data_IF_061764093407
#
_entry.id   IF_061764093407
#
_cell.length_a   1.000
_cell.length_b   1.000
_cell.length_c   1.000
_cell.angle_alpha   90.00
_cell.angle_beta   90.00
_cell.angle_gamma   90.00
#
_symmetry.space_group_name_H-M   'P 1'
#
loop_
_entity.id
_entity.type
_entity.pdbx_description
1 polymer ?
#
# COMPACT_ATOMS: atom_id res chain seq x y z
N UNK A 1 -9.11 22.80 -0.72
CA UNK A 1 -9.97 22.80 -1.98
C UNK A 1 -8.66 23.38 -3.00
N UNK A 2 -8.40 24.64 -2.83
CA UNK A 2 -7.80 25.76 -3.42
C UNK A 2 -6.02 24.53 -4.01
N UNK A 3 -5.80 23.96 -3.25
CA UNK A 3 -4.31 23.20 -3.08
C UNK A 3 -4.68 22.05 -4.02
N UNK A 4 -5.48 21.66 -4.17
CA UNK A 4 -6.12 20.28 -4.91
C UNK A 4 -6.39 20.72 -6.42
N UNK A 5 -7.06 21.86 -6.83
CA UNK A 5 -7.08 22.55 -7.97
C UNK A 5 -5.87 22.80 -8.70
N UNK A 6 -5.14 23.78 -7.83
CA UNK A 6 -3.31 23.99 -8.27
C UNK A 6 -2.73 23.02 -8.95
N UNK A 7 -2.81 21.76 -7.78
CA UNK A 7 -1.79 20.45 -8.33
C UNK A 7 -2.58 19.66 -9.31
N UNK A 8 -4.18 20.08 -9.80
CA UNK A 8 -4.69 19.36 -10.74
C UNK A 8 -4.65 19.88 -12.22
N UNK A 9 -4.24 21.15 -11.96
CA UNK A 9 -3.67 22.21 -13.63
C UNK A 9 -2.08 21.32 -14.37
N UNK A 10 -1.39 20.95 -13.24
CA UNK A 10 -0.25 20.77 -13.41
C UNK A 10 0.42 19.35 -14.02
N UNK A 11 -0.46 19.05 -12.78
CA UNK A 11 0.00 17.15 -12.51
C UNK A 11 -0.58 16.35 -13.04
N UNK A 12 -0.38 15.44 -13.15
CA UNK A 12 -1.58 13.94 -13.51
C UNK A 12 -1.54 12.90 -12.83
N UNK A 13 -1.27 12.90 -11.73
CA UNK A 13 -1.36 12.48 -9.92
C UNK A 13 -0.95 13.49 -9.25
N UNK A 14 -1.77 13.12 -8.35
CA UNK A 14 -1.69 13.85 -6.58
C UNK A 14 -1.99 12.45 -5.66
N UNK A 15 -0.63 12.83 -4.88
CA UNK A 15 -0.56 12.02 -3.93
C UNK A 15 -0.81 12.89 -2.24
N UNK A 16 -1.32 11.96 -1.57
CA UNK A 16 -1.56 12.78 -0.22
C UNK A 16 -1.41 11.85 0.78
N UNK A 17 -0.34 11.87 2.12
CA UNK A 17 0.24 10.89 3.15
C UNK A 17 -1.22 11.64 4.29
N UNK A 18 -2.13 10.69 4.98
CA UNK A 18 -2.80 11.01 6.29
C UNK A 18 -4.24 11.87 5.34
N UNK A 19 -5.21 12.40 6.27
CA UNK A 19 -6.08 12.61 5.67
C UNK A 19 -7.25 12.12 5.13
N UNK A 20 -6.99 10.95 5.22
CA UNK A 20 -7.75 9.65 4.85
C UNK A 20 -8.40 8.55 5.41
N UNK A 21 -8.37 8.82 6.68
CA UNK A 21 -8.93 8.56 7.89
C UNK A 21 -10.85 8.46 7.87
N UNK A 22 -11.36 8.26 8.85
CA UNK A 22 -12.74 7.93 9.28
C UNK A 22 -12.86 9.67 10.14
N UNK A 23 -11.80 9.90 10.47
CA UNK A 23 -11.84 10.91 11.61
C UNK A 23 -12.44 12.38 11.03
N UNK A 24 -13.07 13.08 12.16
CA UNK A 24 -14.21 14.30 11.78
C UNK A 24 -13.18 15.35 11.36
N UNK A 25 -11.87 15.23 11.41
CA UNK A 25 -10.96 16.24 10.77
C UNK A 25 -10.66 15.90 9.45
N UNK A 26 -11.06 15.05 8.86
CA UNK A 26 -10.92 14.75 7.35
C UNK A 26 -11.55 15.34 6.39
N UNK A 27 -10.37 16.77 6.09
CA UNK A 27 -11.10 17.57 4.78
C UNK A 27 -10.67 17.43 3.06
N UNK A 28 -10.02 15.98 3.55
CA UNK A 28 -9.51 16.14 1.90
C UNK A 28 -10.74 15.07 1.37
N UNK A 29 -11.68 13.76 1.98
CA UNK A 29 -12.55 14.04 1.17
C UNK A 29 -13.45 14.47 0.57
N UNK A 30 -14.14 15.37 1.55
CA UNK A 30 -14.74 16.61 0.62
C UNK A 30 -14.20 17.39 -0.09
N UNK A 31 -12.97 17.59 -0.05
CA UNK A 31 -12.73 18.81 -0.80
C UNK A 31 -12.16 17.56 -2.25
N UNK A 32 -11.80 16.42 -2.31
CA UNK A 32 -11.77 15.40 -3.53
C UNK A 32 -13.40 15.58 -4.20
N UNK A 33 -14.38 15.35 -3.74
CA UNK A 33 -15.69 15.28 -3.73
C UNK A 33 -16.14 16.96 -4.04
N UNK A 34 -15.84 17.68 -3.90
CA UNK A 34 -16.60 18.88 -4.28
C UNK A 34 -15.82 19.66 -5.70
N UNK A 35 -14.37 18.68 -6.05
CA UNK A 35 -13.31 19.00 -7.60
C UNK A 35 -13.52 18.29 -8.73
N UNK A 36 -14.49 16.84 -7.71
CA UNK A 36 -14.56 15.66 -9.12
C UNK A 36 -15.33 14.65 -8.18
N UNK A 37 -14.47 13.64 -8.74
CA UNK A 37 -15.14 12.20 -7.76
C UNK A 37 -14.22 11.36 -7.15
N UNK A 38 -14.71 10.68 -6.28
CA UNK A 38 -14.02 9.83 -5.23
C UNK A 38 -14.60 8.46 -5.75
N UNK A 39 -13.79 7.53 -5.98
CA UNK A 39 -14.30 6.41 -6.58
C UNK A 39 -14.06 4.75 -5.54
N UNK A 40 -12.61 5.06 -4.63
CA UNK A 40 -12.42 4.02 -3.88
C UNK A 40 -12.19 4.91 -2.43
N UNK A 41 -12.42 5.00 -1.37
CA UNK A 41 -12.29 4.93 0.18
C UNK A 41 -11.27 3.97 1.23
N UNK A 42 -12.00 2.69 0.82
CA UNK A 42 -11.17 1.81 2.00
C UNK A 42 -10.85 0.21 1.14
N UNK A 43 -9.61 0.18 1.55
CA UNK A 43 -9.32 -1.48 0.80
C UNK A 43 -9.18 -2.10 2.54
N UNK A 44 -9.62 -4.07 1.73
CA UNK A 44 -9.39 -4.79 3.01
C UNK A 44 -8.09 -5.27 2.95
N UNK A 45 -7.23 -4.14 3.38
CA UNK A 45 -5.87 -4.85 3.29
C UNK A 45 -4.99 -4.52 4.50
N UNK A 46 -4.16 -5.15 5.04
CA UNK A 46 -3.23 -5.16 6.49
C UNK A 46 -1.92 -4.64 6.07
N UNK A 47 -0.66 -4.46 6.73
CA UNK A 47 -1.25 -2.70 7.11
C UNK A 47 -2.03 -1.68 5.98
N UNK A 48 -2.89 -0.56 6.01
CA UNK A 48 -3.32 0.09 4.84
C UNK A 48 -4.65 0.11 4.60
N UNK A 49 -6.08 -0.60 4.86
CA UNK A 49 -7.07 -0.13 5.50
C UNK A 49 -7.89 1.12 4.55
N UNK A 50 -7.24 2.55 5.29
CA UNK A 50 -7.67 3.96 4.61
C UNK A 50 -6.59 3.86 4.18
N UNK A 51 -7.13 3.89 2.65
CA UNK A 51 -6.69 4.35 0.94
C UNK A 51 -8.10 4.62 0.33
N UNK A 52 -7.26 5.99 -0.31
CA UNK A 52 -8.37 6.55 -1.18
C UNK A 52 -7.84 6.41 -2.80
N UNK A 53 -8.90 6.42 -3.66
CA UNK A 53 -8.60 6.58 -5.24
C UNK A 53 -9.27 7.78 -5.79
N UNK A 54 -9.52 8.42 -6.30
CA UNK A 54 -10.61 9.23 -7.49
C UNK A 54 -9.96 10.94 -8.03
N UNK A 55 -10.30 11.46 -8.92
CA UNK A 55 -10.29 12.45 -9.69
C UNK A 55 -10.09 13.54 -9.09
N UNK A 56 -9.95 14.28 -9.80
CA UNK A 56 -9.44 16.14 -9.57
C UNK A 56 -9.72 16.78 -11.12
N UNK A 57 -10.70 17.36 -11.37
CA UNK A 57 -11.14 17.80 -12.76
C UNK A 57 -9.81 19.09 -12.75
N UNK A 58 -9.43 18.98 -13.82
CA UNK A 58 -9.22 20.22 -14.27
C UNK A 58 -10.15 21.63 -14.82
N UNK A 59 -9.43 22.59 -14.63
CA UNK A 59 -10.17 23.64 -15.66
C UNK A 59 -10.24 23.30 -17.01
N UNK A 60 -11.34 23.42 -17.61
CA UNK A 60 -11.48 22.79 -18.99
C UNK A 60 -11.49 21.30 -19.44
N UNK A 61 -10.64 20.95 -19.91
CA UNK A 61 -11.01 19.39 -20.25
C UNK A 61 -9.98 18.55 -19.10
N UNK A 62 -10.07 16.96 -19.20
CA UNK A 62 -9.24 16.20 -18.45
C UNK A 62 -9.70 16.05 -16.47
N UNK A 63 -8.83 15.32 -16.37
CA UNK A 63 -8.44 15.43 -14.59
C UNK A 63 -6.82 14.99 -14.40
N UNK A 64 -6.39 15.24 -12.80
CA UNK A 64 -5.64 14.35 -12.68
C UNK A 64 -6.17 13.35 -11.69
N UNK A 65 -5.35 12.28 -11.25
CA UNK A 65 -5.60 11.25 -10.33
C UNK A 65 -5.38 11.54 -9.01
N UNK A 66 -6.39 11.13 -8.11
CA UNK A 66 -6.03 11.56 -6.83
C UNK A 66 -6.16 10.02 -5.76
N UNK A 67 -4.36 9.75 -5.29
CA UNK A 67 -4.82 9.02 -4.48
C UNK A 67 -4.27 9.26 -2.63
N UNK A 68 -4.69 8.97 -2.03
CA UNK A 68 -4.81 9.30 -0.92
C UNK A 68 -4.53 8.01 0.03
N UNK A 69 -3.13 8.05 0.82
CA UNK A 69 -2.27 7.33 1.34
C UNK A 69 -2.59 7.44 2.82
N UNK A 70 -2.86 6.03 3.94
CA UNK A 70 -2.41 6.18 5.12
C UNK A 70 -1.83 6.89 5.52
N UNK A 71 -2.09 7.57 7.14
CA UNK A 71 -1.21 8.41 7.75
C UNK A 71 0.17 7.43 8.57
N UNK A 72 -0.56 6.01 9.26
CA UNK A 72 0.62 5.61 9.46
C UNK A 72 2.13 5.08 8.36
N UNK A 73 2.98 4.95 8.66
CA UNK A 73 4.16 5.41 7.79
C UNK A 73 4.32 3.73 7.36
N UNK A 74 4.40 2.85 7.87
CA UNK A 74 4.34 1.86 7.45
C UNK A 74 2.95 1.23 6.25
N UNK A 75 1.81 1.57 6.99
CA UNK A 75 0.57 1.87 5.80
C UNK A 75 1.04 2.25 4.58
N UNK A 76 1.54 3.46 4.75
CA UNK A 76 1.72 4.58 3.62
C UNK A 76 2.96 3.86 2.37
N UNK A 77 3.92 3.48 3.60
CA UNK A 77 5.17 2.45 2.54
C UNK A 77 4.40 0.79 1.80
N UNK A 78 3.91 0.41 2.47
CA UNK A 78 3.39 -0.91 1.99
C UNK A 78 2.19 -0.63 0.82
N UNK A 79 1.15 0.47 1.24
CA UNK A 79 0.17 0.53 -0.02
C UNK A 79 0.98 1.19 -1.46
N UNK A 80 1.61 2.35 -0.50
CA UNK A 80 2.63 2.98 -2.01
C UNK A 80 3.18 2.06 -3.03
N UNK A 81 4.22 0.67 -2.22
CA UNK A 81 4.63 0.04 -3.30
C UNK A 81 3.81 -0.74 -4.26
N UNK A 82 2.79 -1.61 -3.88
CA UNK A 82 1.75 -2.70 -3.76
C UNK A 82 0.98 -2.06 -4.52
N UNK A 83 0.46 -0.82 -4.78
CA UNK A 83 -0.45 -0.31 -5.37
C UNK A 83 -0.47 1.38 -6.04
N UNK A 84 0.46 2.09 -5.57
CA UNK A 84 0.67 3.38 -6.31
C UNK A 84 1.86 3.17 -7.56
N UNK A 85 2.67 2.65 -6.80
CA UNK A 85 3.97 2.41 -7.73
C UNK A 85 3.11 1.48 -9.20
N UNK A 86 3.00 0.23 -8.94
CA UNK A 86 2.22 -0.19 -9.90
C UNK A 86 1.30 0.57 -10.98
N UNK A 87 0.49 1.43 -10.48
CA UNK A 87 0.02 2.34 -11.07
C UNK A 87 0.63 3.28 -11.84
N UNK A 88 1.66 4.04 -11.27
CA UNK A 88 2.45 5.03 -11.45
C UNK A 88 2.97 4.72 -12.72
N UNK A 89 3.54 2.99 -13.01
CA UNK A 89 4.15 2.78 -14.10
C UNK A 89 3.27 2.47 -15.07
N UNK A 90 2.19 2.22 -14.66
CA UNK A 90 0.98 1.74 -15.87
C UNK A 90 0.51 3.05 -16.27
N UNK A 91 0.54 4.68 -16.09
CA UNK A 91 0.77 5.77 -16.50
C UNK A 91 1.67 5.86 -17.36
N UNK A 92 2.71 5.54 -17.00
CA UNK A 92 3.57 5.47 -18.07
C UNK A 92 4.33 4.70 -18.64
N UNK A 93 3.16 3.95 -19.45
CA UNK A 93 3.13 2.73 -20.20
C UNK A 93 3.66 1.42 -19.85
N UNK A 94 4.55 1.06 -19.05
CA UNK A 94 4.73 -0.55 -18.23
C UNK A 94 3.28 -1.15 -18.55
N UNK A 95 4.29 -2.54 -19.46
CA UNK A 95 3.48 -3.12 -19.43
C UNK A 95 3.08 -4.33 -18.04
N UNK A 96 4.19 -4.44 -17.55
CA UNK A 96 4.53 -5.17 -16.21
C UNK A 96 4.77 -4.55 -15.11
N UNK A 97 4.06 -4.07 -14.56
CA UNK A 97 4.20 -3.11 -13.66
C UNK A 97 3.83 -3.60 -12.28
N UNK A 98 3.53 -5.23 -11.81
CA UNK A 98 3.17 -5.96 -11.02
C UNK A 98 4.52 -6.29 -10.81
N UNK A 99 5.38 -6.28 -9.07
CA UNK A 99 6.26 -7.03 -8.58
C UNK A 99 5.69 -8.39 -8.73
N UNK A 100 7.12 -9.28 -8.95
CA UNK A 100 7.15 -10.62 -9.01
C UNK A 100 7.21 -11.59 -7.55
N UNK A 101 6.51 -11.88 -7.47
CA UNK A 101 6.55 -13.00 -5.96
C UNK A 101 7.29 -14.41 -6.48
N UNK A 102 7.70 -14.91 -5.32
CA UNK A 102 8.18 -15.94 -5.26
C UNK A 102 8.32 -17.53 -3.74
N UNK A 103 7.94 -18.19 -4.10
CA UNK A 103 7.45 -19.25 -2.94
C UNK A 103 8.45 -19.76 -2.04
N UNK A 104 8.27 -18.94 -0.75
CA UNK A 104 10.07 -19.20 0.29
C UNK A 104 9.24 -19.77 1.35
N UNK A 105 10.26 -20.63 1.78
CA UNK A 105 9.60 -21.28 3.12
C UNK A 105 9.24 -20.40 4.72
N UNK A 106 8.12 -20.68 5.21
CA UNK A 106 8.29 -19.49 6.70
C UNK A 106 9.41 -20.16 7.58
N UNK A 107 9.71 -19.93 8.23
CA UNK A 107 10.56 -20.29 9.87
C UNK A 107 9.83 -19.67 10.68
N UNK A 108 8.72 -19.05 10.97
CA UNK A 108 8.02 -18.19 12.10
C UNK A 108 6.32 -18.80 11.92
N UNK A 109 5.73 -19.02 12.79
CA UNK A 109 4.42 -18.77 13.00
C UNK A 109 3.64 -18.06 13.43
N UNK A 110 2.63 -17.89 12.59
CA UNK A 110 1.17 -16.43 12.27
C UNK A 110 0.05 -17.57 12.88
N UNK A 111 -0.50 -17.54 13.82
CA UNK A 111 -1.34 -18.82 14.25
C UNK A 111 -3.01 -18.09 14.01
N UNK A 112 -3.04 -16.79 13.32
CA UNK A 112 -4.14 -16.34 13.16
C UNK A 112 -4.01 -15.40 12.04
N UNK A 113 -4.69 -15.57 10.77
CA UNK A 113 -4.90 -14.96 9.58
C UNK A 113 -5.96 -13.76 10.01
N UNK A 114 -5.59 -12.40 9.44
CA UNK A 114 -7.18 -11.52 9.38
C UNK A 114 -7.59 -11.65 8.54
N UNK A 115 -9.06 -10.99 8.56
CA UNK A 115 -9.84 -11.19 7.59
C UNK A 115 -9.84 -10.31 6.24
N UNK A 116 -8.56 -9.29 6.50
CA UNK A 116 -8.05 -9.09 5.28
C UNK A 116 -6.78 -9.11 4.94
N UNK A 117 -6.57 -9.03 3.66
CA UNK A 117 -5.01 -9.36 3.18
C UNK A 117 -4.48 -9.25 3.99
N UNK A 118 -2.51 -9.90 4.33
CA UNK A 118 -2.03 -9.29 5.16
C UNK A 118 -0.41 -9.33 4.54
N UNK A 119 -0.06 -7.97 4.87
CA UNK A 119 1.16 -8.09 3.95
C UNK A 119 2.68 -7.88 5.09
N UNK A 120 2.70 -9.26 5.75
CA UNK A 120 3.64 -9.56 6.71
C UNK A 120 5.72 -9.13 6.50
N UNK A 121 6.07 -8.37 7.26
CA UNK A 121 7.52 -7.54 7.04
C UNK A 121 8.34 -8.94 7.36
N UNK A 122 9.23 -9.06 6.72
CA UNK A 122 9.85 -10.81 7.22
C UNK A 122 11.12 -10.33 6.28
N UNK A 123 12.14 -11.20 6.63
CA UNK A 123 13.66 -11.09 6.11
C UNK A 123 14.29 -12.65 6.21
N UNK A 124 15.44 -13.00 5.12
CA UNK A 124 15.56 -13.84 5.14
C UNK A 124 16.62 -14.72 6.16
N UNK A 125 16.73 -15.40 6.75
CA UNK A 125 16.97 -15.88 7.68
C UNK A 125 18.52 -16.52 7.55
N UNK A 126 19.68 -17.40 7.92
CA UNK A 126 20.40 -18.01 7.54
C UNK A 126 19.96 -19.29 6.93
N UNK A 127 19.44 -19.86 7.14
CA UNK A 127 18.88 -21.02 6.49
C UNK A 127 18.11 -21.48 5.50
N UNK A 128 17.85 -19.73 4.83
CA UNK A 128 17.82 -19.82 2.96
C UNK A 128 15.40 -19.50 3.24
N UNK A 129 15.21 -19.70 4.86
CA UNK A 129 13.40 -19.54 4.93
C UNK A 129 13.33 -18.43 5.56
N UNK A 130 12.26 -17.76 5.73
CA UNK A 130 11.48 -16.23 6.51
C UNK A 130 11.26 -16.02 7.63
N UNK A 131 12.36 -15.47 8.02
CA UNK A 131 11.61 -14.67 9.86
C UNK A 131 10.53 -13.95 9.49
N UNK A 132 9.99 -13.63 10.60
CA UNK A 132 9.19 -12.26 10.93
C UNK A 132 9.68 -11.59 12.04
N UNK A 133 9.30 -10.19 11.66
CA UNK A 133 9.37 -8.86 12.21
C UNK A 133 8.47 -9.26 13.63
N UNK A 134 9.06 -8.76 14.72
CA UNK A 134 7.95 -9.20 15.95
C UNK A 134 6.97 -8.16 16.00
N UNK A 135 7.23 -7.23 15.59
CA UNK A 135 6.14 -5.99 15.72
C UNK A 135 5.31 -5.61 14.33
N UNK A 136 4.60 -6.38 14.22
CA UNK A 136 3.70 -6.10 12.69
C UNK A 136 2.84 -4.83 12.69
N UNK A 137 2.97 -3.72 13.27
CA UNK A 137 2.00 -2.73 13.99
C UNK A 137 2.42 -1.86 12.58
N UNK A 138 1.51 -1.20 12.28
CA UNK A 138 1.50 0.01 11.33
C UNK A 138 2.75 1.33 11.65
N UNK A 139 2.63 1.67 12.56
CA UNK A 139 3.58 2.81 12.66
C UNK A 139 4.79 2.41 13.65
N UNK A 140 5.54 0.94 12.82
CA UNK A 140 7.08 0.89 13.37
C UNK A 140 7.80 0.38 12.53
N UNK A 141 8.46 1.87 11.96
CA UNK A 141 8.65 2.14 10.78
C UNK A 141 9.94 0.92 10.33
N UNK A 142 11.17 0.70 11.54
CA UNK A 142 11.86 -0.05 11.56
C UNK A 142 11.27 -1.64 11.12
N UNK A 143 10.28 -1.87 11.03
CA UNK A 143 9.78 -3.26 10.42
C UNK A 143 10.18 -3.33 9.33
N UNK A 144 10.10 -2.11 8.28
CA UNK A 144 10.45 -2.09 6.50
C UNK A 144 12.09 -1.93 6.44
N UNK A 145 12.42 -1.40 7.29
CA UNK A 145 13.99 -0.90 7.07
C UNK A 145 14.82 -2.26 7.48
N UNK A 146 14.10 -3.46 8.60
CA UNK A 146 15.05 -4.21 9.07
C UNK A 146 14.71 -6.00 7.90
N UNK A 147 12.87 -5.67 7.20
CA UNK A 147 13.11 -6.56 6.55
C UNK A 147 13.70 -6.77 5.00
N UNK A 148 13.74 -7.51 4.21
CA UNK A 148 13.79 -8.18 3.01
C UNK A 148 13.01 -7.84 1.80
N UNK A 149 11.57 -7.69 2.13
CA UNK A 149 10.15 -7.99 1.83
C UNK A 149 8.86 -8.29 2.47
N UNK A 150 7.70 -8.35 2.13
CA UNK A 150 6.59 -8.80 2.59
C UNK A 150 6.54 -10.43 2.21
N UNK A 151 5.61 -11.08 2.71
CA UNK A 151 4.75 -11.95 2.88
C UNK A 151 3.59 -11.67 2.57
N UNK A 152 3.19 -12.20 1.14
CA UNK A 152 1.39 -11.97 0.98
C UNK A 152 0.73 -13.01 1.30
N UNK A 153 -0.24 -12.74 2.57
CA UNK A 153 -0.87 -13.87 3.21
C UNK A 153 -2.50 -13.39 2.64
N UNK A 154 -3.16 -14.35 2.31
CA UNK A 154 -4.16 -14.36 2.09
C UNK A 154 -5.59 -14.25 3.47
N UNK A 155 -6.46 -14.15 3.06
CA UNK A 155 -7.42 -13.50 4.26
C UNK A 155 -7.66 -14.15 5.18
N UNK A 156 -8.07 -15.02 6.49
CA UNK A 156 -7.57 -15.86 7.12
C UNK A 156 -6.67 -16.86 7.20
N UNK A 157 -5.95 -16.77 6.56
CA UNK A 157 -4.72 -17.99 6.50
C UNK A 157 -3.51 -17.86 7.65
N UNK A 158 -3.69 -19.11 8.39
CA UNK A 158 -2.66 -19.37 9.53
C UNK A 158 -1.42 -19.58 8.34
N UNK A 159 -0.26 -19.52 9.43
CA UNK A 159 0.96 -19.91 8.30
C UNK A 159 1.73 -20.44 9.74
N UNK A 160 2.17 -22.07 9.21
CA UNK A 160 3.47 -22.59 10.31
C UNK A 160 4.58 -22.63 9.91
N UNK A 161 5.49 -22.97 10.61
CA UNK A 161 7.11 -23.19 10.40
C UNK A 161 7.02 -24.07 8.99
N UNK A 162 7.52 -23.94 8.19
CA UNK A 162 7.71 -25.26 6.88
C UNK A 162 6.24 -24.73 5.92
N UNK A 163 5.71 -24.08 6.27
CA UNK A 163 4.79 -23.69 5.13
C UNK A 163 5.48 -22.73 3.87
N UNK A 164 5.27 -23.20 2.73
CA UNK A 164 5.33 -22.28 1.11
C UNK A 164 4.60 -20.95 1.73
N UNK A 165 5.14 -19.78 1.53
CA UNK A 165 4.05 -18.45 1.56
C UNK A 165 5.00 -17.77 0.16
N UNK A 166 3.97 -16.64 -0.17
CA UNK A 166 4.16 -15.90 -1.40
C UNK A 166 4.77 -14.98 -0.84
N UNK A 167 6.18 -14.43 -1.24
CA UNK A 167 7.13 -13.86 -0.81
C UNK A 167 7.67 -12.59 -1.74
N UNK A 168 7.74 -11.60 -1.37
CA UNK A 168 8.00 -9.98 -2.41
C UNK A 168 8.66 -9.52 -2.10
N UNK A 169 9.94 -9.17 -2.63
CA UNK A 169 10.72 -8.75 -2.16
C UNK A 169 10.79 -7.71 -2.04
N UNK A 170 11.54 -6.32 -1.49
CA UNK A 170 11.57 -4.96 -1.47
C UNK A 170 12.08 -4.56 -2.91
N UNK A 171 13.29 -5.41 -3.01
CA UNK A 171 14.12 -5.67 -3.95
C UNK A 171 13.11 -4.89 -5.70
N UNK A 172 12.09 -6.00 -5.69
CA UNK A 172 11.53 -6.15 -6.99
C UNK A 172 10.72 -4.81 -6.99
N UNK A 173 10.36 -4.57 -5.95
CA UNK A 173 9.37 -2.93 -5.25
C UNK A 173 10.01 -1.75 -5.60
N UNK A 174 11.27 -1.80 -5.28
CA UNK A 174 12.06 -0.58 -4.87
C UNK A 174 12.82 -0.37 -6.92
N UNK A 175 12.75 -1.37 -7.97
CA UNK A 175 13.41 -1.25 -9.00
C UNK A 175 12.80 -0.15 -10.00
#
# INVERSE_FOLDING_TARGET
VDALREAARAHDLILTSGGVSVGEEDHVKPAVQALGQLDLWQIAVKPGKPFAYGRVNREGEGFAHFIGLPGNPVSSFVTFLLLVRPFVLRLQGVQQALPRSVEVRADFHWPRGDKRREFLRVRYNEGGGLELFRNQSSGVLTSAAWGDGVVDNPPGQAIAPGDRVRFIAFSELLS
#
